data_IF_023221404340
#
_entry.id   IF_023221404340
#
_cell.length_a   1.000
_cell.length_b   1.000
_cell.length_c   1.000
_cell.angle_alpha   90.00
_cell.angle_beta   90.00
_cell.angle_gamma   90.00
#
_symmetry.space_group_name_H-M   'P 1'
#
loop_
_entity.id
_entity.type
_entity.pdbx_description
1 polymer ?
#
# COMPACT_ATOMS: atom_id res chain seq x y z
N UNK A 1 33.30 -6.21 9.25
CA UNK A 1 33.09 -5.62 7.90
C UNK A 1 31.76 -6.04 7.32
N UNK A 2 31.24 -5.44 7.32
CA UNK A 2 30.08 -5.61 6.17
C UNK A 2 29.95 -5.91 5.07
N UNK A 3 29.83 -6.80 4.36
CA UNK A 3 29.61 -6.93 2.69
C UNK A 3 28.66 -6.08 2.07
N UNK A 4 28.88 -5.33 1.04
CA UNK A 4 28.25 -4.75 0.13
C UNK A 4 26.79 -5.79 -0.19
N UNK A 5 27.16 -7.10 -0.36
CA UNK A 5 25.76 -8.05 -0.42
C UNK A 5 25.12 -7.96 1.28
N UNK A 6 25.27 -7.79 1.82
CA UNK A 6 24.51 -7.91 3.70
C UNK A 6 24.28 -6.70 3.71
N UNK A 7 24.59 -5.43 3.59
CA UNK A 7 24.16 -4.34 3.48
C UNK A 7 22.95 -3.90 2.32
N UNK A 8 23.06 -4.56 1.27
CA UNK A 8 22.23 -4.59 0.29
C UNK A 8 20.80 -5.37 0.63
N UNK A 9 21.29 -6.13 1.56
CA UNK A 9 20.02 -7.40 1.40
C UNK A 9 19.41 -6.56 3.01
N UNK A 10 19.96 -6.16 3.89
CA UNK A 10 19.52 -5.10 4.74
C UNK A 10 18.66 -3.84 4.20
N UNK A 11 18.94 -3.04 3.28
CA UNK A 11 17.95 -2.36 2.61
C UNK A 11 16.88 -2.83 1.81
N UNK A 12 17.26 -4.09 0.95
CA UNK A 12 15.95 -4.93 0.64
C UNK A 12 15.00 -5.46 1.86
N UNK A 13 16.23 -5.57 2.79
CA UNK A 13 14.86 -6.49 3.70
C UNK A 13 14.15 -5.22 5.15
N UNK A 14 14.81 -3.92 4.92
CA UNK A 14 13.83 -2.72 5.15
C UNK A 14 12.43 -2.71 5.05
N UNK A 15 11.52 -2.60 6.24
CA UNK A 15 9.92 -3.26 5.85
C UNK A 15 9.46 -2.13 5.33
N UNK A 16 8.98 -2.58 4.42
CA UNK A 16 8.47 -1.85 3.02
C UNK A 16 6.84 -0.71 3.60
N UNK A 17 6.84 0.07 4.52
CA UNK A 17 6.08 0.65 5.03
C UNK A 17 5.99 1.84 3.76
N UNK A 18 6.19 1.90 2.80
CA UNK A 18 6.31 2.54 1.32
C UNK A 18 4.92 1.90 0.24
N UNK A 19 3.58 3.17 0.94
CA UNK A 19 2.70 2.03 0.01
C UNK A 19 3.06 1.84 -1.32
N UNK A 20 2.51 1.17 -1.64
CA UNK A 20 2.73 0.58 -3.57
C UNK A 20 2.51 2.17 -4.36
N UNK A 21 2.53 1.67 -5.45
CA UNK A 21 2.84 3.14 -6.37
C UNK A 21 0.97 3.21 -6.25
N UNK A 22 1.05 4.56 -6.99
CA UNK A 22 -0.43 5.43 -6.80
C UNK A 22 -1.59 4.34 -7.91
N UNK A 23 -1.07 4.18 -9.34
CA UNK A 23 -1.48 3.08 -9.88
C UNK A 23 -1.85 1.86 -9.02
N UNK A 24 -0.75 1.18 -8.67
CA UNK A 24 -1.35 0.02 -7.93
C UNK A 24 -2.18 -0.15 -7.11
N UNK A 25 -2.44 0.91 -6.05
CA UNK A 25 -3.65 1.50 -4.73
C UNK A 25 -5.07 1.42 -5.59
N UNK A 26 -5.03 2.10 -6.74
CA UNK A 26 -6.26 2.47 -7.43
C UNK A 26 -6.34 1.06 -8.13
N UNK A 27 -6.05 0.62 -8.76
CA UNK A 27 -5.97 -0.88 -9.12
C UNK A 27 -6.76 -1.93 -7.90
N UNK A 28 -5.93 -2.16 -7.35
CA UNK A 28 -6.12 -2.86 -6.34
C UNK A 28 -7.79 -2.64 -5.66
N UNK A 29 -7.97 -0.79 -5.39
CA UNK A 29 -9.24 -1.12 -5.03
C UNK A 29 -10.37 -0.74 -6.00
N UNK A 30 -9.66 -0.64 -7.20
CA UNK A 30 -11.07 -0.74 -8.22
C UNK A 30 -11.41 -2.46 -8.74
N UNK A 31 -10.48 -3.44 -8.66
CA UNK A 31 -10.66 -4.65 -8.34
C UNK A 31 -11.62 -5.44 -7.54
N UNK A 32 -11.59 -4.55 -5.88
CA UNK A 32 -11.89 -4.87 -5.10
C UNK A 32 -13.67 -4.36 -5.11
N UNK A 33 -13.90 -3.75 -6.69
CA UNK A 33 -15.29 -2.82 -6.46
C UNK A 33 -16.02 -2.14 -5.58
N UNK A 34 -14.71 -1.31 -4.69
CA UNK A 34 -14.92 -0.14 -4.10
C UNK A 34 -14.63 1.23 -5.05
N UNK A 35 -15.60 2.16 -4.08
CA UNK A 35 -14.84 3.49 -4.16
C UNK A 35 -14.42 4.40 -3.99
N UNK A 36 -13.59 5.18 -3.59
CA UNK A 36 -12.68 6.07 -3.20
C UNK A 36 -13.54 6.82 -1.47
N UNK A 37 -14.88 6.99 -1.95
CA UNK A 37 -16.19 7.47 -0.88
C UNK A 37 -16.20 6.60 0.52
N UNK A 38 -16.49 4.75 0.22
CA UNK A 38 -16.22 3.93 0.84
C UNK A 38 -15.16 3.88 1.52
N UNK A 39 -13.82 3.98 1.06
CA UNK A 39 -12.77 3.46 2.11
C UNK A 39 -12.30 4.71 2.60
N UNK A 40 -12.42 6.10 2.07
CA UNK A 40 -12.43 7.15 3.40
C UNK A 40 -13.58 7.07 3.91
N UNK A 41 -14.65 7.01 4.40
CA UNK A 41 -15.55 6.73 5.28
C UNK A 41 -15.07 5.46 5.76
N UNK A 42 -14.47 4.34 5.70
CA UNK A 42 -13.58 3.44 6.34
C UNK A 42 -12.49 4.08 7.15
N UNK A 43 -11.58 4.78 7.13
CA UNK A 43 -10.99 5.08 7.36
C UNK A 43 -10.84 6.80 7.93
N UNK A 44 -11.99 7.41 8.09
CA UNK A 44 -12.72 8.62 9.07
C UNK A 44 -12.30 9.69 8.12
N UNK A 45 -11.76 10.04 6.98
CA UNK A 45 -11.59 10.97 6.62
C UNK A 45 -12.87 11.55 5.03
N UNK A 46 -12.17 12.58 4.79
CA UNK A 46 -12.91 13.22 3.34
C UNK A 46 -12.13 12.45 2.41
N UNK A 47 -13.19 12.07 1.14
CA UNK A 47 -12.86 11.61 0.02
C UNK A 47 -11.68 12.06 -0.79
N UNK A 48 -11.58 13.50 -0.74
CA UNK A 48 -10.76 14.09 -1.11
C UNK A 48 -8.75 13.87 -0.67
N UNK A 49 -8.95 13.45 0.64
CA UNK A 49 -7.87 13.28 1.50
C UNK A 49 -7.33 11.90 1.46
N UNK A 50 -8.16 10.82 0.99
CA UNK A 50 -8.29 9.96 0.71
C UNK A 50 -7.73 10.14 -0.84
N UNK A 51 -8.34 10.34 -2.02
CA UNK A 51 -7.93 10.52 -3.81
C UNK A 51 -6.30 11.24 -3.22
N UNK A 52 -5.98 12.33 -2.57
CA UNK A 52 -4.44 13.01 -1.94
C UNK A 52 -3.29 11.34 -1.61
N UNK A 53 -4.25 10.71 -0.97
CA UNK A 53 -3.48 9.51 -0.34
C UNK A 53 -3.03 8.36 -1.58
N UNK A 54 -4.16 8.06 -2.27
CA UNK A 54 -3.70 7.10 -3.62
C UNK A 54 -3.51 7.91 -4.62
N UNK A 55 -3.56 8.72 -4.90
CA UNK A 55 -2.85 9.37 -5.80
C UNK A 55 -1.28 9.73 -4.73
N UNK A 56 -0.97 9.42 -4.43
CA UNK A 56 0.35 9.75 -3.42
C UNK A 56 1.10 11.72 -3.73
N UNK A 57 -0.28 12.05 -3.72
CA UNK A 57 0.14 13.29 -3.56
C UNK A 57 0.47 13.85 -1.57
N UNK A 58 -0.58 13.05 -0.87
CA UNK A 58 0.08 13.33 0.51
C UNK A 58 0.07 11.90 0.92
N UNK A 59 1.16 11.49 2.85
CA UNK A 59 0.39 10.43 3.16
C UNK A 59 -0.42 10.31 4.14
N UNK A 60 -0.87 9.68 4.41
CA UNK A 60 -1.73 9.06 5.92
C UNK A 60 -0.64 9.22 7.05
N UNK A 61 -1.28 9.17 7.91
CA UNK A 61 -0.32 9.05 9.55
C UNK A 61 -0.15 7.92 9.64
N UNK A 62 0.81 7.66 10.99
CA UNK A 62 1.79 6.34 10.60
C UNK A 62 0.48 5.40 10.87
N UNK A 63 -0.33 5.19 12.08
CA UNK A 63 -1.57 4.42 12.13
C UNK A 63 -2.28 4.45 11.05
N UNK A 64 -3.16 5.36 10.30
CA UNK A 64 -3.51 5.27 8.95
C UNK A 64 -2.61 4.64 7.87
N UNK A 65 -1.63 4.90 8.01
CA UNK A 65 -0.62 4.31 7.04
C UNK A 65 -0.74 2.58 6.95
N UNK A 66 -0.15 2.23 7.92
CA UNK A 66 -0.32 0.65 8.44
C UNK A 66 -1.88 0.21 8.26
N UNK A 67 -2.79 0.59 8.44
CA UNK A 67 -4.40 0.42 8.22
C UNK A 67 -4.27 0.06 6.56
N UNK A 68 -3.93 1.09 6.06
CA UNK A 68 -4.02 1.50 4.63
C UNK A 68 -2.82 -0.19 3.90
N UNK A 69 -1.54 -0.17 4.42
CA UNK A 69 -0.97 -0.67 3.70
C UNK A 69 -1.65 -2.61 4.28
N UNK A 70 -2.21 -2.70 5.22
CA UNK A 70 -2.87 -3.85 5.48
C UNK A 70 -3.98 -4.20 4.54
N UNK A 71 -4.89 -3.46 4.47
CA UNK A 71 -6.12 -2.84 3.32
C UNK A 71 -5.67 -3.54 1.91
N UNK A 72 -4.58 -2.89 1.32
CA UNK A 72 -3.84 -3.18 0.37
C UNK A 72 -3.24 -4.97 0.21
N UNK A 73 -2.73 -5.45 0.87
CA UNK A 73 -2.55 -6.57 1.21
C UNK A 73 -3.15 -7.35 0.78
N UNK A 74 -4.32 -7.18 1.34
CA UNK A 74 -5.69 -8.04 1.52
C UNK A 74 -6.16 -8.22 0.38
N UNK A 75 -6.18 -6.83 -0.84
CA UNK A 75 -6.78 -6.66 -2.12
C UNK A 75 -5.91 -7.80 -2.73
N UNK A 76 -4.55 -7.50 -2.89
CA UNK A 76 -3.85 -7.84 -3.40
C UNK A 76 -3.61 -9.65 -3.40
N UNK A 77 -3.74 -9.98 -2.48
CA UNK A 77 -3.77 -11.43 -2.32
C UNK A 77 -5.84 -11.99 -2.83
N UNK A 78 -6.42 -11.15 -3.06
CA UNK A 78 -7.72 -11.41 -4.03
C UNK A 78 -7.65 -11.20 -5.40
N UNK A 79 -7.04 -9.98 -5.66
CA UNK A 79 -6.56 -9.88 -7.28
C UNK A 79 -5.34 -9.24 -7.34
N UNK A 80 -4.08 -10.87 -7.81
CA UNK A 80 -2.82 -10.36 -7.78
C UNK A 80 -2.43 -10.10 -9.22
N UNK A 81 -3.46 -9.98 -9.70
CA UNK A 81 -3.12 -9.38 -11.18
C UNK A 81 -3.20 -7.48 -11.17
N UNK A 82 -4.29 -7.49 -10.20
CA UNK A 82 -3.93 -6.02 -10.22
C UNK A 82 -2.82 -5.22 -9.02
N UNK A 83 -1.98 -6.46 -7.97
CA UNK A 83 -0.70 -6.13 -7.79
C UNK A 83 0.36 -6.27 -8.63
N UNK A 84 0.44 -5.67 -9.41
CA UNK A 84 1.54 -5.66 -10.45
C UNK A 84 3.03 -4.62 -9.65
N UNK A 85 3.57 -5.17 -9.62
CA UNK A 85 4.50 -4.40 -8.77
C UNK A 85 4.31 -3.61 -7.24
N UNK A 86 3.64 -4.38 -6.51
CA UNK A 86 3.26 -4.31 -5.31
C UNK A 86 3.94 -5.58 -4.94
N UNK A 87 5.16 -5.78 -4.04
CA UNK A 87 5.91 -7.16 -3.21
C UNK A 87 4.88 -7.16 -2.21
N UNK A 88 4.22 -8.21 -2.15
CA UNK A 88 3.61 -9.31 -0.91
C UNK A 88 5.27 -9.83 -0.08
N UNK A 89 5.72 -9.11 0.50
CA UNK A 89 6.51 -9.63 1.81
C UNK A 89 5.93 -11.23 2.27
N UNK A 90 6.44 -12.06 1.85
CA UNK A 90 6.01 -13.16 2.38
C UNK A 90 5.12 -13.07 4.62
N UNK A 91 3.76 -13.46 4.43
CA UNK A 91 3.46 -13.02 5.63
C UNK A 91 3.79 -14.82 6.49
N UNK A 92 5.39 -14.74 6.98
CA UNK A 92 5.68 -15.86 7.52
C UNK A 92 4.60 -15.39 9.13
#
# INVERSE_FOLDING_TARGET
MTNLFEAVDDLLSRPADVLPSPEVRAKLRKASGLTQEEVAEAFGVHRMAFLRWENGQSMPRPKARAAYLRLLKGWAQQHPEAAEGFTLAEAG
#
